data_IF_260346292602
#
_entry.id   IF_260346292602
#
_cell.length_a   1.000
_cell.length_b   1.000
_cell.length_c   1.000
_cell.angle_alpha   90.00
_cell.angle_beta   90.00
_cell.angle_gamma   90.00
#
_symmetry.space_group_name_H-M   'P 1'
#
loop_
_entity.id
_entity.type
_entity.pdbx_description
1 polymer ?
#
# COMPACT_ATOMS: atom_id res chain seq x y z
N UNK A 1 42.22 51.57 28.16
CA UNK A 1 41.35 52.67 28.47
C UNK A 1 39.45 51.59 28.35
N UNK A 2 39.16 51.07 29.46
CA UNK A 2 37.69 50.44 28.97
C UNK A 2 37.31 49.55 28.21
N UNK A 3 37.57 48.33 29.07
CA UNK A 3 36.61 47.19 29.00
C UNK A 3 35.11 47.29 29.22
N UNK A 4 34.33 46.13 28.92
CA UNK A 4 33.13 45.82 29.19
C UNK A 4 32.29 46.08 28.09
N UNK A 5 31.67 44.78 27.90
CA UNK A 5 31.23 43.08 28.40
C UNK A 5 30.34 42.52 27.65
N UNK A 6 30.16 41.17 27.10
CA UNK A 6 29.36 40.43 26.02
C UNK A 6 28.28 39.64 27.51
N UNK A 7 26.64 40.15 26.76
CA UNK A 7 25.86 39.39 26.79
C UNK A 7 25.96 37.82 27.20
N UNK A 8 25.25 37.94 28.66
CA UNK A 8 25.29 36.49 29.05
C UNK A 8 23.80 35.71 29.01
N UNK A 9 23.26 34.68 28.69
CA UNK A 9 21.82 34.08 28.54
C UNK A 9 21.40 33.83 30.41
N UNK A 10 19.96 34.01 30.89
CA UNK A 10 19.97 33.68 31.87
C UNK A 10 19.55 32.31 32.37
N UNK A 11 20.03 32.46 33.69
CA UNK A 11 19.96 30.85 34.39
C UNK A 11 18.53 30.81 34.92
N UNK A 12 17.97 29.73 34.78
CA UNK A 12 16.72 29.38 36.15
C UNK A 12 17.61 28.24 36.98
N UNK A 13 17.81 28.63 38.03
CA UNK A 13 18.12 28.38 39.54
C UNK A 13 17.37 26.79 38.96
N UNK A 14 18.31 25.31 39.70
CA UNK A 14 18.17 24.25 40.40
C UNK A 14 18.35 24.60 42.08
N UNK A 15 16.78 24.30 42.57
CA UNK A 15 17.43 24.58 44.45
C UNK A 15 15.91 23.88 44.97
N UNK A 16 15.68 22.90 45.57
CA UNK A 16 15.84 22.44 46.40
C UNK A 16 15.25 21.08 47.00
N UNK A 17 16.36 19.84 47.20
CA UNK A 17 15.92 19.10 48.68
C UNK A 17 14.78 18.35 49.05
N UNK A 18 14.40 17.20 49.53
CA UNK A 18 15.79 16.11 49.75
C UNK A 18 14.65 15.09 50.57
N UNK A 19 14.87 13.82 50.45
CA UNK A 19 14.74 12.76 51.05
C UNK A 19 13.00 12.43 50.93
N UNK A 20 12.67 11.14 50.75
CA UNK A 20 13.07 10.08 51.75
C UNK A 20 11.70 9.17 51.79
N UNK A 21 11.97 8.03 51.85
CA UNK A 21 10.57 6.94 52.21
C UNK A 21 9.14 6.83 52.11
N UNK A 22 9.24 5.30 51.55
CA UNK A 22 7.74 4.15 50.71
C UNK A 22 6.95 4.21 51.76
N UNK A 23 5.98 3.06 51.95
CA UNK A 23 5.30 2.70 50.53
C UNK A 23 3.27 3.40 50.81
N UNK A 24 2.59 2.73 49.99
CA UNK A 24 1.41 2.40 50.42
C UNK A 24 0.90 1.23 49.36
N UNK A 25 1.12 0.24 49.86
CA UNK A 25 0.23 -1.32 49.42
C UNK A 25 -1.56 -0.62 49.31
N UNK A 26 -1.91 -1.84 49.48
CA UNK A 26 -3.76 -2.27 49.35
C UNK A 26 -4.00 -1.28 48.49
N UNK A 27 -5.05 -2.36 47.44
CA UNK A 27 -5.76 -3.28 46.95
C UNK A 27 -5.85 -3.00 45.86
N UNK A 28 -5.15 -4.19 44.78
CA UNK A 28 -5.63 -5.50 44.38
C UNK A 28 -7.48 -4.74 44.27
N UNK A 29 -8.06 -5.49 42.93
CA UNK A 29 -7.85 -6.59 42.23
C UNK A 29 -8.66 -6.52 41.08
N UNK A 30 -8.65 -6.98 39.89
CA UNK A 30 -9.57 -7.03 38.94
C UNK A 30 -10.58 -5.64 38.61
N UNK A 31 -10.25 -5.69 37.41
CA UNK A 31 -10.94 -6.33 36.11
C UNK A 31 -11.17 -5.79 34.45
N UNK A 32 -10.92 -7.11 33.66
CA UNK A 32 -10.91 -6.68 32.29
C UNK A 32 -11.51 -5.87 31.36
N UNK A 33 -10.59 -4.43 30.73
CA UNK A 33 -11.23 -3.42 30.23
C UNK A 33 -11.41 -3.88 28.44
N UNK A 34 -12.15 -5.24 27.73
CA UNK A 34 -12.07 -5.61 26.83
C UNK A 34 -13.46 -4.52 26.20
N UNK A 35 -12.90 -3.80 24.78
CA UNK A 35 -13.98 -2.84 24.75
C UNK A 35 -13.90 -3.49 23.09
N UNK A 36 -15.61 -3.48 23.03
CA UNK A 36 -16.62 -3.28 21.82
C UNK A 36 -15.98 -4.39 20.32
N UNK A 37 -16.79 -5.43 20.39
CA UNK A 37 -17.37 -6.26 19.82
C UNK A 37 -19.11 -5.77 19.38
N UNK A 38 -19.60 -4.76 19.46
CA UNK A 38 -21.36 -4.22 19.05
C UNK A 38 -21.40 -5.17 17.75
N UNK A 39 -22.38 -5.54 17.35
CA UNK A 39 -24.05 -5.66 16.49
C UNK A 39 -23.54 -7.34 16.40
N UNK A 40 -24.24 -8.57 16.76
CA UNK A 40 -25.55 -9.31 15.86
C UNK A 40 -26.37 -9.60 17.28
N UNK A 41 -27.78 -9.42 17.21
CA UNK A 41 -28.38 -10.75 17.33
C UNK A 41 -29.85 -9.89 18.58
N UNK A 42 -30.57 -9.50 17.79
CA UNK A 42 -32.28 -9.68 18.23
C UNK A 42 -32.66 -10.86 18.95
N UNK A 43 -33.20 -10.89 19.99
CA UNK A 43 -34.09 -11.81 20.03
C UNK A 43 -35.54 -11.62 21.26
N UNK A 44 -36.16 -11.42 20.67
CA UNK A 44 -37.88 -10.71 21.15
C UNK A 44 -38.12 -11.87 22.29
N UNK A 45 -37.78 -12.34 23.82
CA UNK A 45 -38.47 -12.96 23.92
C UNK A 45 -39.73 -12.42 24.89
N UNK A 46 -40.98 -13.15 23.96
CA UNK A 46 -42.39 -12.72 23.90
C UNK A 46 -42.92 -14.10 24.10
N UNK A 47 -43.77 -14.38 25.57
CA UNK A 47 -44.54 -15.14 26.09
C UNK A 47 -44.49 -16.59 26.01
N UNK A 48 -44.33 -16.89 27.13
CA UNK A 48 -45.38 -17.98 27.90
C UNK A 48 -46.67 -17.47 28.59
N UNK A 49 -47.50 -17.58 28.03
CA UNK A 49 -48.53 -19.04 28.73
C UNK A 49 -49.70 -18.36 28.25
N UNK A 50 -50.95 -19.16 27.73
CA UNK A 50 -52.51 -19.89 27.75
C UNK A 50 -53.03 -19.46 26.97
N UNK A 51 -53.91 -19.67 26.18
CA UNK A 51 -55.22 -20.35 25.71
C UNK A 51 -55.12 -21.63 24.48
N UNK A 52 -56.22 -22.41 24.71
CA UNK A 52 -56.18 -23.94 23.79
C UNK A 52 -57.06 -23.07 22.43
N UNK A 53 -56.68 -23.37 21.46
CA UNK A 53 -58.35 -24.16 20.23
C UNK A 53 -57.13 -24.73 19.55
N UNK A 54 -58.09 -26.10 18.85
CA UNK A 54 -57.82 -26.91 17.65
C UNK A 54 -57.92 -26.27 16.82
N UNK A 55 -57.22 -26.78 15.73
CA UNK A 55 -57.68 -27.10 14.26
C UNK A 55 -56.44 -26.73 12.92
N UNK A 56 -56.20 -27.84 11.98
CA UNK A 56 -55.91 -28.11 10.95
C UNK A 56 -54.12 -27.79 10.76
N UNK A 57 -53.59 -28.70 10.17
CA UNK A 57 -52.36 -29.02 9.30
C UNK A 57 -52.18 -27.35 8.74
N UNK A 58 -51.20 -26.88 9.29
CA UNK A 58 -50.32 -25.83 8.28
C UNK A 58 -49.26 -26.51 7.79
N UNK A 59 -48.57 -26.45 6.43
CA UNK A 59 -47.45 -27.16 5.89
C UNK A 59 -46.62 -26.00 6.61
N UNK A 60 -45.00 -26.85 7.07
CA UNK A 60 -43.82 -26.36 7.67
C UNK A 60 -43.52 -25.54 6.95
N UNK A 61 -43.90 -24.14 6.92
CA UNK A 61 -42.83 -23.42 6.27
C UNK A 61 -41.37 -23.44 5.92
N UNK A 62 -40.50 -24.27 5.42
CA UNK A 62 -39.31 -24.51 5.15
C UNK A 62 -38.22 -22.72 5.04
N UNK A 63 -38.05 -22.10 5.70
CA UNK A 63 -37.32 -21.76 5.99
C UNK A 63 -36.57 -21.40 4.40
N UNK A 64 -36.82 -20.34 3.65
CA UNK A 64 -35.82 -20.80 2.08
C UNK A 64 -34.64 -20.13 2.41
N UNK A 65 -33.73 -20.27 3.16
CA UNK A 65 -32.28 -20.42 3.39
C UNK A 65 -32.19 -19.41 1.66
N UNK A 66 -31.32 -18.48 1.95
CA UNK A 66 -30.39 -17.22 0.90
C UNK A 66 -30.31 -17.94 -0.02
N UNK A 67 -30.42 -18.22 -1.25
CA UNK A 67 -29.74 -18.50 -2.45
C UNK A 67 -28.80 -17.60 -2.44
N UNK A 68 -27.92 -17.89 -1.86
CA UNK A 68 -26.44 -17.57 -2.40
C UNK A 68 -25.56 -18.02 -3.55
N UNK A 69 -25.51 -17.13 -4.64
CA UNK A 69 -25.33 -17.41 -6.36
C UNK A 69 -23.50 -17.71 -6.50
N UNK A 70 -23.03 -16.64 -5.84
CA UNK A 70 -21.70 -16.52 -5.80
C UNK A 70 -20.82 -16.59 -4.39
N UNK A 71 -19.59 -17.68 -4.34
CA UNK A 71 -19.07 -17.51 -2.86
C UNK A 71 -17.74 -16.79 -4.04
N UNK A 72 -17.67 -16.05 -3.45
CA UNK A 72 -16.40 -15.23 -4.09
C UNK A 72 -15.64 -15.05 -2.63
N UNK A 73 -14.42 -15.02 -2.29
CA UNK A 73 -13.73 -14.43 -0.88
C UNK A 73 -12.90 -13.27 -1.27
N UNK A 74 -12.92 -12.33 -0.84
CA UNK A 74 -12.02 -11.10 -0.64
C UNK A 74 -11.70 -11.00 0.41
N UNK A 75 -10.33 -10.43 0.53
CA UNK A 75 -9.02 -10.46 1.88
C UNK A 75 -8.74 -8.87 1.69
N UNK A 76 -8.51 -8.47 2.94
CA UNK A 76 -7.95 -7.55 3.10
C UNK A 76 -6.55 -7.14 2.65
N UNK A 77 -5.96 -6.28 1.84
CA UNK A 77 -4.35 -5.86 1.97
C UNK A 77 -3.67 -5.39 2.78
N UNK A 78 -3.80 -4.71 3.58
CA UNK A 78 -3.04 -3.82 4.24
C UNK A 78 -3.81 -3.67 6.00
N UNK A 79 -3.50 -3.49 6.92
CA UNK A 79 -3.76 -3.18 8.08
C UNK A 79 -3.03 -1.90 8.67
N UNK A 80 -4.04 -1.23 9.46
CA UNK A 80 -4.30 0.26 10.08
C UNK A 80 -2.54 0.35 11.28
N UNK A 81 -1.43 1.22 11.41
CA UNK A 81 -0.95 1.21 12.53
C UNK A 81 -1.67 0.84 13.68
N UNK A 82 -1.04 0.77 14.72
CA UNK A 82 -1.83 0.13 15.94
C UNK A 82 -2.19 2.12 16.93
N UNK A 83 -0.78 2.73 16.73
CA UNK A 83 -0.56 4.39 17.18
C UNK A 83 -0.48 5.36 16.16
N UNK A 84 -1.58 6.01 15.48
CA UNK A 84 -1.90 7.04 14.70
C UNK A 84 -0.87 7.87 15.04
N UNK A 85 -0.40 8.65 16.04
CA UNK A 85 -0.19 9.76 15.61
C UNK A 85 1.23 9.62 16.56
N UNK A 86 1.85 8.80 16.36
CA UNK A 86 3.36 8.76 16.71
C UNK A 86 4.24 9.22 15.40
N UNK A 87 5.09 10.18 15.74
CA UNK A 87 5.50 11.54 15.09
C UNK A 87 7.03 11.07 14.02
N UNK A 88 7.90 9.73 14.65
CA UNK A 88 9.01 9.33 14.11
C UNK A 88 8.64 8.75 13.15
N UNK A 89 7.23 7.44 13.28
CA UNK A 89 6.52 6.96 11.88
C UNK A 89 5.95 7.90 10.86
N UNK A 90 5.16 9.11 11.41
CA UNK A 90 4.77 9.64 10.29
C UNK A 90 5.94 10.51 9.77
N UNK A 91 6.70 10.78 10.84
CA UNK A 91 8.03 11.50 8.87
C UNK A 91 8.42 10.35 8.22
N UNK A 92 9.39 8.97 9.29
CA UNK A 92 9.71 7.77 8.13
C UNK A 92 8.45 7.56 7.61
N UNK A 93 7.44 7.43 7.33
CA UNK A 93 6.08 7.22 6.30
C UNK A 93 6.30 8.56 5.10
N UNK A 94 6.11 9.59 5.42
CA UNK A 94 6.22 10.62 4.51
C UNK A 94 7.63 11.01 3.97
N UNK A 95 9.39 10.39 4.70
CA UNK A 95 9.87 10.21 3.40
C UNK A 95 9.68 9.26 2.59
N UNK A 96 9.41 8.11 2.99
CA UNK A 96 9.42 6.77 2.11
C UNK A 96 7.92 7.51 0.48
N UNK A 97 7.14 8.06 1.19
CA UNK A 97 5.86 8.77 0.39
C UNK A 97 6.52 9.43 -0.48
N UNK A 98 7.48 10.79 -0.41
CA UNK A 98 7.57 11.59 -1.20
C UNK A 98 9.13 10.99 -1.92
N UNK A 99 10.11 10.62 -1.42
CA UNK A 99 10.75 9.39 -2.16
C UNK A 99 10.48 8.67 -3.08
N UNK A 100 9.63 7.91 -3.06
CA UNK A 100 8.85 6.49 -4.32
C UNK A 100 7.80 7.21 -4.90
N UNK A 101 7.23 8.62 -4.54
CA UNK A 101 5.93 9.52 -5.85
C UNK A 101 4.52 8.66 -4.78
N UNK A 102 4.22 8.11 -3.59
CA UNK A 102 3.69 6.91 -3.53
C UNK A 102 2.30 8.80 -3.21
N UNK A 103 0.93 7.93 -4.07
CA UNK A 103 -0.22 9.14 -3.47
C UNK A 103 -0.85 8.89 -2.46
N UNK A 104 -0.70 7.63 -1.52
CA UNK A 104 -1.41 7.55 -0.19
C UNK A 104 -0.59 6.59 0.67
N UNK A 105 -0.87 6.70 2.14
CA UNK A 105 -0.38 5.87 3.03
C UNK A 105 -0.36 4.68 2.92
N UNK A 106 -1.88 4.28 2.56
CA UNK A 106 -2.28 3.15 2.09
C UNK A 106 -1.24 1.96 1.39
N UNK A 107 -0.83 2.79 0.14
CA UNK A 107 0.18 2.24 -0.45
C UNK A 107 1.49 1.67 0.19
N UNK A 108 1.77 2.30 0.85
CA UNK A 108 3.49 1.80 2.00
C UNK A 108 2.28 1.33 2.80
N UNK A 109 1.12 1.16 3.76
CA UNK A 109 0.89 0.12 4.26
C UNK A 109 0.31 -1.22 3.65
N UNK A 110 0.22 -1.39 2.75
CA UNK A 110 -0.31 -2.91 1.73
C UNK A 110 1.28 -3.19 1.24
N UNK A 111 2.50 -2.49 1.38
CA UNK A 111 3.83 -3.49 1.41
C UNK A 111 4.45 -3.48 2.54
N UNK A 112 4.22 -3.04 3.72
CA UNK A 112 4.21 -3.46 4.98
C UNK A 112 3.80 -4.73 5.42
N UNK A 113 2.28 -4.56 5.58
CA UNK A 113 1.58 -5.51 4.92
C UNK A 113 2.40 -7.06 4.67
N UNK A 114 2.47 -7.25 3.34
CA UNK A 114 2.82 -7.82 2.53
C UNK A 114 3.86 -8.49 3.11
N UNK A 115 5.54 -7.91 3.41
CA UNK A 115 6.37 -7.84 4.05
C UNK A 115 6.15 -8.40 5.51
N UNK A 116 5.14 -8.17 6.22
CA UNK A 116 4.85 -8.56 7.51
C UNK A 116 4.59 -10.14 7.04
N UNK A 117 3.85 -10.42 6.51
CA UNK A 117 3.26 -11.66 5.48
C UNK A 117 4.62 -12.69 5.50
N UNK A 118 5.35 -12.04 4.67
CA UNK A 118 6.48 -13.28 4.30
C UNK A 118 7.18 -13.29 5.10
N UNK A 119 7.89 -12.03 6.23
CA UNK A 119 8.81 -12.31 7.30
C UNK A 119 7.80 -13.52 8.57
N UNK A 120 6.57 -13.41 8.53
CA UNK A 120 6.04 -14.18 9.64
C UNK A 120 6.13 -15.56 9.19
N UNK A 121 5.81 -16.10 7.82
CA UNK A 121 5.64 -17.23 7.24
C UNK A 121 7.51 -17.82 7.55
N UNK A 122 8.56 -16.58 7.27
CA UNK A 122 9.99 -17.15 7.51
C UNK A 122 10.71 -17.45 8.58
N UNK A 123 9.59 -16.92 9.68
CA UNK A 123 10.04 -16.81 11.15
C UNK A 123 9.07 -18.46 11.68
N UNK A 124 8.17 -18.65 11.29
CA UNK A 124 7.42 -20.21 11.37
C UNK A 124 8.38 -21.43 10.58
N UNK A 125 8.87 -20.97 9.23
CA UNK A 125 10.09 -22.08 8.86
C UNK A 125 11.52 -22.09 9.69
N UNK A 126 12.04 -21.09 10.24
CA UNK A 126 13.07 -20.84 10.90
C UNK A 126 13.04 -21.95 12.40
N UNK A 127 11.79 -21.78 12.66
CA UNK A 127 11.52 -22.51 14.14
C UNK A 127 11.54 -24.11 13.78
N UNK A 128 11.36 -24.51 12.75
CA UNK A 128 11.14 -26.00 12.28
C UNK A 128 12.94 -26.37 11.76
N UNK A 129 13.09 -27.69 12.10
CA UNK A 129 13.91 -28.60 11.47
C UNK A 129 14.34 -28.40 10.17
N UNK A 130 16.02 -27.99 10.05
CA UNK A 130 16.40 -28.03 8.51
C UNK A 130 16.07 -29.53 7.37
N UNK A 131 15.69 -30.39 8.36
CA UNK A 131 15.46 -31.55 7.33
C UNK A 131 14.03 -31.42 7.48
N UNK A 132 13.65 -30.63 7.90
CA UNK A 132 11.97 -31.17 8.29
C UNK A 132 11.09 -30.69 6.52
N UNK A 133 10.51 -32.10 6.13
CA UNK A 133 9.95 -31.49 4.68
C UNK A 133 9.16 -29.90 4.35
N UNK A 134 8.58 -29.64 5.38
CA UNK A 134 7.54 -28.51 5.26
C UNK A 134 8.85 -27.60 5.33
N UNK A 135 9.74 -27.05 5.79
CA UNK A 135 10.78 -26.11 5.94
C UNK A 135 11.56 -26.49 4.36
N UNK A 136 12.27 -27.49 4.23
CA UNK A 136 12.67 -27.76 2.43
C UNK A 136 11.83 -27.31 1.69
N UNK A 137 10.43 -27.72 1.50
CA UNK A 137 9.68 -27.02 0.75
C UNK A 137 8.90 -25.72 0.27
N UNK A 138 8.56 -25.33 1.39
CA UNK A 138 7.63 -23.98 2.06
C UNK A 138 8.50 -22.92 1.91
N UNK A 139 9.80 -23.50 2.37
CA UNK A 139 11.25 -22.43 2.88
C UNK A 139 12.18 -22.02 1.23
N UNK A 140 12.08 -23.69 0.29
CA UNK A 140 12.43 -23.07 -1.18
C UNK A 140 11.60 -22.43 -1.92
N UNK A 141 10.18 -22.87 -1.58
CA UNK A 141 9.39 -21.78 -2.61
C UNK A 141 9.14 -20.56 -2.21
N UNK A 142 9.78 -19.97 -0.95
CA UNK A 142 9.56 -18.83 -0.39
C UNK A 142 11.00 -18.41 -1.20
N UNK A 143 11.99 -18.61 -1.18
CA UNK A 143 12.99 -18.58 -1.83
C UNK A 143 13.09 -17.90 -3.25
N UNK A 144 12.77 -18.89 -3.99
CA UNK A 144 12.66 -18.91 -5.50
C UNK A 144 11.62 -17.97 -5.77
N UNK A 145 10.70 -17.31 -5.24
CA UNK A 145 9.60 -16.05 -5.19
C UNK A 145 10.58 -15.07 -4.84
N UNK A 146 11.28 -14.91 -3.79
CA UNK A 146 12.14 -13.48 -3.36
C UNK A 146 13.01 -13.63 -4.78
N UNK A 147 13.84 -14.30 -4.69
CA UNK A 147 14.87 -14.29 -6.17
C UNK A 147 14.08 -13.89 -7.47
N UNK A 148 12.86 -14.57 -8.12
CA UNK A 148 11.93 -13.78 -9.06
C UNK A 148 11.15 -12.73 -9.28
N UNK A 149 11.62 -11.70 -7.98
CA UNK A 149 11.35 -10.63 -7.72
C UNK A 149 12.47 -9.47 -7.62
N UNK A 150 13.38 -10.24 -7.45
CA UNK A 150 15.07 -9.52 -7.34
C UNK A 150 15.24 -8.93 -5.97
N UNK A 151 14.18 -9.46 -4.75
CA UNK A 151 14.59 -9.09 -3.64
C UNK A 151 15.77 -9.18 -2.67
N UNK A 152 16.01 -10.56 -2.77
CA UNK A 152 17.30 -11.07 -2.36
C UNK A 152 18.18 -11.20 -4.02
N UNK A 153 19.68 -11.05 -3.59
CA UNK A 153 20.80 -11.25 -4.28
C UNK A 153 21.08 -12.89 -4.45
N UNK A 154 21.43 -13.33 -5.51
CA UNK A 154 22.31 -14.38 -5.83
C UNK A 154 23.06 -14.85 -4.88
N UNK A 155 23.65 -14.14 -3.83
CA UNK A 155 24.54 -14.28 -2.99
C UNK A 155 23.65 -14.85 -1.98
N UNK A 156 22.64 -14.15 -1.61
CA UNK A 156 22.16 -14.20 -0.31
C UNK A 156 20.84 -15.39 -0.16
N UNK A 157 20.67 -16.55 -0.43
CA UNK A 157 19.39 -17.67 -0.45
C UNK A 157 19.84 -18.26 0.56
N UNK A 158 19.71 -17.36 1.45
CA UNK A 158 19.39 -18.16 2.73
C UNK A 158 17.96 -17.69 3.76
N UNK A 159 17.09 -18.17 4.08
CA UNK A 159 15.32 -17.78 5.03
C UNK A 159 16.45 -16.66 6.25
N UNK A 160 17.19 -16.61 6.11
CA UNK A 160 17.49 -14.92 7.60
C UNK A 160 17.56 -14.28 6.99
N UNK A 161 17.92 -14.00 5.72
CA UNK A 161 17.91 -13.07 4.69
C UNK A 161 16.85 -12.05 4.26
N UNK A 162 15.76 -12.91 4.08
CA UNK A 162 14.09 -12.55 4.22
C UNK A 162 13.94 -11.85 5.54
N UNK A 163 14.36 -12.25 6.54
CA UNK A 163 14.15 -11.39 7.35
C UNK A 163 14.23 -10.05 7.97
N UNK A 164 15.72 -10.30 7.02
CA UNK A 164 16.56 -8.56 6.70
C UNK A 164 15.83 -7.45 5.74
N UNK A 165 14.95 -8.20 4.89
CA UNK A 165 13.95 -7.48 3.76
C UNK A 165 13.64 -5.96 4.39
N UNK A 166 13.77 -4.73 3.72
CA UNK A 166 12.99 -3.42 4.29
C UNK A 166 12.04 -3.41 3.53
N UNK A 167 11.32 -1.83 3.56
CA UNK A 167 10.22 -1.67 2.72
C UNK A 167 10.44 -0.87 1.54
N UNK A 168 12.02 -0.10 1.20
CA UNK A 168 12.23 0.04 0.20
C UNK A 168 12.35 -1.36 -0.82
N UNK A 169 13.23 -2.30 -0.08
CA UNK A 169 13.51 -2.80 -1.43
C UNK A 169 12.27 -3.39 -2.52
N UNK A 170 10.90 -3.44 -1.58
CA UNK A 170 9.68 -3.83 -2.76
C UNK A 170 9.14 -2.25 -3.26
N UNK A 171 9.84 -0.94 -2.78
CA UNK A 171 9.11 -0.01 -3.51
C UNK A 171 10.18 -0.07 -4.42
N UNK A 172 11.51 0.03 -4.69
CA UNK A 172 12.15 -0.33 -5.62
C UNK A 172 11.74 -1.36 -6.89
N UNK A 173 11.00 -2.75 -6.60
CA UNK A 173 11.09 -3.12 -7.73
C UNK A 173 9.56 -2.78 -8.19
N UNK A 174 8.59 -2.00 -7.98
CA UNK A 174 7.95 -1.38 -8.49
C UNK A 174 7.77 -0.68 -9.99
N UNK A 175 7.12 -0.93 -10.82
CA UNK A 175 7.06 -0.61 -12.45
C UNK A 175 7.32 1.29 -12.19
N UNK A 176 6.82 1.61 -11.11
CA UNK A 176 7.01 3.10 -11.36
C UNK A 176 8.63 3.69 -10.90
N UNK A 177 9.06 2.88 -10.68
CA UNK A 177 10.89 3.27 -9.85
C UNK A 177 11.76 2.78 -10.72
N UNK A 178 11.18 1.73 -10.86
CA UNK A 178 12.32 1.19 -12.52
C UNK A 178 12.05 1.87 -13.99
N UNK A 179 10.93 2.50 -14.05
CA UNK A 179 10.65 3.43 -15.18
C UNK A 179 11.85 4.62 -14.68
N UNK A 180 11.61 4.98 -13.59
CA UNK A 180 12.72 6.49 -13.59
C UNK A 180 13.75 5.78 -12.95
N UNK A 181 14.27 4.72 -12.96
CA UNK A 181 15.69 4.15 -12.48
C UNK A 181 16.02 4.06 -14.09
N UNK A 182 15.22 3.53 -14.73
CA UNK A 182 15.65 3.34 -16.60
C UNK A 182 15.91 4.92 -17.34
N UNK A 183 15.50 5.86 -17.19
CA UNK A 183 15.95 7.20 -17.56
C UNK A 183 14.54 7.13 -18.38
N UNK A 184 13.51 6.42 -18.38
CA UNK A 184 12.09 7.06 -19.03
C UNK A 184 11.41 7.86 -18.74
N UNK A 185 11.36 8.60 -17.70
CA UNK A 185 10.58 9.88 -16.77
C UNK A 185 11.75 10.71 -16.41
N UNK A 186 11.57 12.02 -16.08
CA UNK A 186 12.38 13.13 -15.83
C UNK A 186 11.85 12.74 -14.20
N UNK A 187 10.70 12.44 -13.54
CA UNK A 187 11.05 12.25 -12.22
C UNK A 187 9.66 10.82 -11.86
N UNK A 188 9.96 10.81 -10.57
CA UNK A 188 8.89 9.53 -10.17
C UNK A 188 7.29 9.81 -10.62
N UNK A 189 6.96 11.05 -10.26
CA UNK A 189 5.50 11.46 -10.32
C UNK A 189 5.51 11.50 -11.73
N UNK A 190 5.70 11.98 -12.71
CA UNK A 190 6.35 11.97 -14.37
C UNK A 190 5.69 10.44 -14.63
N UNK A 191 6.70 9.45 -14.11
CA UNK A 191 6.56 8.18 -14.50
C UNK A 191 5.54 7.31 -14.07
N UNK A 192 5.11 7.84 -12.81
CA UNK A 192 3.33 7.78 -12.93
C UNK A 192 1.98 7.82 -13.61
N UNK A 193 2.76 9.16 -13.93
CA UNK A 193 1.45 9.95 -14.78
C UNK A 193 1.54 8.80 -16.90
N UNK A 194 2.75 8.95 -17.12
CA UNK A 194 3.28 7.81 -18.15
C UNK A 194 2.85 6.20 -17.75
N UNK A 195 2.42 5.43 -16.98
CA UNK A 195 1.91 4.56 -16.98
C UNK A 195 0.66 4.40 -16.48
N UNK A 196 -0.14 5.34 -15.86
CA UNK A 196 -1.62 5.87 -16.13
C UNK A 196 -2.17 5.76 -17.34
N UNK A 197 -1.33 7.15 -18.20
CA UNK A 197 -1.92 7.02 -19.45
C UNK A 197 -2.01 5.79 -20.51
N UNK A 198 -0.84 4.48 -20.10
CA UNK A 198 -0.62 3.62 -20.92
C UNK A 198 0.45 3.56 -21.44
N UNK A 199 1.26 4.79 -21.48
CA UNK A 199 2.35 4.79 -22.53
C UNK A 199 3.66 3.52 -22.50
N UNK A 200 3.13 3.01 -21.39
CA UNK A 200 4.35 1.60 -20.93
C UNK A 200 4.45 0.42 -21.05
N UNK A 201 4.81 -0.19 -21.42
CA UNK A 201 4.98 -2.08 -22.01
C UNK A 201 5.73 -2.63 -20.75
N UNK A 202 5.69 -4.08 -20.52
CA UNK A 202 6.22 -4.34 -19.81
C UNK A 202 6.48 -6.14 -20.99
N UNK A 203 7.47 -6.37 -21.89
CA UNK A 203 7.45 -7.03 -22.64
C UNK A 203 6.70 -7.22 -23.77
N UNK A 204 5.40 -7.66 -23.96
CA UNK A 204 4.23 -7.60 -25.06
C UNK A 204 3.02 -6.83 -24.44
N UNK A 205 2.72 -6.75 -23.06
CA UNK A 205 1.55 -6.14 -22.14
C UNK A 205 1.85 -4.47 -22.20
N UNK A 206 0.90 -3.66 -22.40
CA UNK A 206 1.09 -2.44 -21.53
C UNK A 206 0.24 -2.28 -20.44
N UNK A 207 0.62 -1.77 -19.57
CA UNK A 207 0.69 -2.12 -17.76
C UNK A 207 0.11 -0.62 -17.50
N UNK A 208 -0.54 -0.28 -16.84
CA UNK A 208 -1.49 0.14 -16.44
C UNK A 208 -1.57 0.88 -14.94
N UNK A 209 -0.76 0.08 -14.03
CA UNK A 209 -0.66 0.27 -12.73
C UNK A 209 0.55 -0.18 -11.92
N UNK A 210 1.36 1.56 -11.33
CA UNK A 210 2.13 1.94 -10.97
C UNK A 210 2.68 0.88 -9.63
N UNK A 211 1.79 0.08 -9.26
CA UNK A 211 2.08 -0.66 -8.13
C UNK A 211 2.80 -1.92 -8.60
N UNK A 212 2.37 -2.30 -9.96
CA UNK A 212 3.38 -3.59 -10.27
C UNK A 212 4.49 -4.00 -10.13
N UNK A 213 4.44 -5.17 -9.19
CA UNK A 213 5.95 -5.33 -9.09
C UNK A 213 6.51 -6.09 -10.41
N UNK A 214 7.77 -5.61 -10.76
CA UNK A 214 8.27 -5.84 -12.07
C UNK A 214 9.45 -7.51 -11.58
N UNK A 215 8.92 -8.79 -12.30
CA UNK A 215 10.43 -9.65 -12.57
C UNK A 215 11.41 -9.06 -12.51
N UNK A 216 13.01 -10.12 -12.33
CA UNK A 216 13.81 -9.68 -12.54
C UNK A 216 13.99 -10.16 -14.88
N UNK A 217 13.38 -10.79 -14.51
CA UNK A 217 13.72 -11.27 -16.27
C UNK A 217 12.51 -10.18 -17.19
N UNK A 218 11.94 -9.80 -16.94
CA UNK A 218 10.99 -8.48 -17.11
C UNK A 218 11.44 -7.41 -17.19
N UNK A 219 12.43 -7.30 -16.16
CA UNK A 219 12.52 -5.57 -16.32
C UNK A 219 13.71 -5.38 -17.75
N UNK A 220 14.41 -6.25 -18.59
CA UNK A 220 14.57 -5.71 -19.70
C UNK A 220 13.75 -5.40 -20.63
N UNK A 221 12.63 -5.83 -20.03
CA UNK A 221 11.96 -5.60 -21.22
C UNK A 221 10.94 -5.00 -21.25
N UNK A 222 11.15 -3.38 -20.37
CA UNK A 222 10.26 -2.54 -19.90
C UNK A 222 10.65 -1.58 -21.13
N UNK A 223 9.57 -0.64 -21.92
CA UNK A 223 9.92 0.15 -22.74
C UNK A 223 8.36 0.62 -23.06
N UNK A 224 8.43 2.18 -23.95
CA UNK A 224 6.94 2.78 -24.32
C UNK A 224 6.32 2.03 -25.32
N UNK A 225 4.92 1.85 -25.48
CA UNK A 225 4.25 0.84 -26.25
C UNK A 225 4.40 1.75 -27.47
N UNK A 226 4.39 0.46 -28.42
CA UNK A 226 4.63 1.07 -29.79
C UNK A 226 2.89 1.16 -30.67
N UNK A 227 1.66 1.75 -29.82
CA UNK A 227 0.27 1.93 -29.43
C UNK A 227 1.17 3.65 -28.95
N UNK A 228 1.68 4.04 -28.48
CA UNK A 228 1.40 4.98 -27.84
C UNK A 228 3.05 6.14 -28.55
N UNK A 229 2.70 7.43 -28.52
CA UNK A 229 2.94 8.52 -29.08
C UNK A 229 4.45 8.73 -29.51
N UNK A 230 5.04 7.93 -28.12
CA UNK A 230 6.11 8.02 -27.59
C UNK A 230 7.48 6.75 -28.61
N UNK A 231 6.32 6.01 -28.67
CA UNK A 231 6.87 4.73 -28.89
C UNK A 231 6.82 4.51 -30.37
N UNK A 232 6.32 5.55 -31.21
CA UNK A 232 6.34 5.64 -33.10
C UNK A 232 4.69 5.42 -33.27
N UNK A 233 3.85 5.60 -31.92
CA UNK A 233 2.45 5.43 -32.74
C UNK A 233 2.09 7.05 -32.89
N UNK A 234 0.64 6.97 -33.47
CA UNK A 234 0.18 8.03 -33.93
C UNK A 234 0.11 9.14 -32.63
N UNK A 235 0.41 10.36 -33.02
CA UNK A 235 0.01 11.70 -32.10
C UNK A 235 -1.12 11.84 -31.42
N UNK A 236 -0.99 12.15 -30.24
CA UNK A 236 -2.90 11.98 -29.95
C UNK A 236 -3.77 13.10 -29.74
N UNK A 237 -5.02 13.03 -29.56
CA UNK A 237 -6.27 14.06 -29.94
C UNK A 237 -5.47 15.34 -30.07
N UNK A 238 -4.95 15.92 -29.01
CA UNK A 238 -5.11 16.96 -28.49
C UNK A 238 -4.16 17.70 -29.62
N UNK A 239 -2.68 16.88 -29.58
CA UNK A 239 -1.67 17.58 -30.51
C UNK A 239 -1.94 17.08 -32.04
N UNK A 240 -2.85 15.88 -32.62
CA UNK A 240 -3.52 16.34 -33.88
C UNK A 240 -4.60 17.24 -34.39
N UNK A 241 -5.35 17.78 -33.27
CA UNK A 241 -6.07 18.81 -33.52
C UNK A 241 -5.13 19.93 -33.13
N UNK A 242 -4.60 20.32 -32.76
CA UNK A 242 -3.09 21.53 -32.71
C UNK A 242 -2.60 21.79 -33.67
N UNK A 243 -1.74 20.06 -34.66
CA UNK A 243 -1.44 20.25 -35.44
C UNK A 243 -2.10 20.82 -36.85
N UNK A 244 -3.70 20.92 -36.49
CA UNK A 244 -4.97 20.92 -37.62
C UNK A 244 -5.35 21.88 -37.57
N UNK A 245 -5.49 22.89 -36.29
CA UNK A 245 -5.42 24.17 -36.92
C UNK A 245 -4.27 25.06 -36.71
N UNK A 246 -2.95 24.83 -36.53
CA UNK A 246 -1.96 25.72 -37.24
C UNK A 246 -1.35 25.41 -38.69
N UNK A 247 -2.28 24.14 -39.24
CA UNK A 247 -1.85 24.22 -40.28
C UNK A 247 -3.29 24.70 -41.59
N UNK A 248 -4.42 24.77 -40.64
CA UNK A 248 -5.44 25.50 -41.41
C UNK A 248 -4.99 26.94 -41.34
N UNK A 249 -4.33 27.68 -39.73
CA UNK A 249 -3.80 29.35 -39.77
C UNK A 249 -2.68 29.17 -40.77
N UNK A 250 -1.77 28.61 -41.35
CA UNK A 250 -0.98 28.46 -42.42
C UNK A 250 -0.80 28.58 -43.73
N UNK A 251 -2.10 28.00 -43.99
CA UNK A 251 -2.77 27.65 -45.15
C UNK A 251 -3.83 28.74 -45.61
N UNK A 252 -3.65 30.19 -44.77
CA UNK A 252 -4.89 31.32 -45.20
C UNK A 252 -6.02 31.88 -45.11
N UNK A 253 -6.86 31.18 -43.76
CA UNK A 253 -7.79 31.21 -43.57
C UNK A 253 -8.05 32.08 -43.16
N UNK A 254 -8.25 33.49 -43.50
CA UNK A 254 -8.73 34.68 -43.87
C UNK A 254 -9.81 34.86 -44.94
N UNK A 255 -10.76 34.46 -44.70
CA UNK A 255 -11.64 34.86 -45.33
C UNK A 255 -12.12 35.94 -45.03
N UNK A 256 -12.40 37.05 -45.12
CA UNK A 256 -12.44 37.99 -44.60
C UNK A 256 -13.87 37.97 -45.34
N UNK A 257 -15.07 37.65 -44.64
CA UNK A 257 -16.32 38.21 -45.18
C UNK A 257 -16.94 39.96 -44.52
N UNK A 258 -15.81 40.46 -45.36
CA UNK A 258 -17.17 42.13 -45.61
C UNK A 258 -17.93 41.40 -46.25
N UNK A 259 -18.87 41.40 -45.50
CA UNK A 259 -20.34 41.57 -46.31
C UNK A 259 -21.34 43.45 -45.88
N UNK A 260 -20.76 43.81 -46.96
CA UNK A 260 -20.96 45.31 -47.19
C UNK A 260 -22.89 45.13 -47.78
N UNK A 261 -23.91 45.27 -46.26
CA UNK A 261 -25.00 46.43 -46.97
C UNK A 261 -26.00 46.06 -45.57
#
# INVERSE_FOLDING_TARGET
MLDFLPLTPPTTDYSDSDEGEQPVEEDRELLEGGSGDDDDDDDDYGLLSLFSASDEDEPTRVRKMVNVSFYRNYGKTFKKPRRPYEKERLDAELKLVGEYGLRCKRELWRVQYALSRIRNNARNLLTLDEKNSRRIFEGDALLRRMNRYGLLDESQNKLDYVLALTVENFLERRLQTLVFKAGMAKSIHHARVLIRQRHIRVGRQVVNIPSFMVKVDSQKHIDFSLTSPFGGGRPGRLKRRNQKSAAKKAAGGDGEEEDEE
#
